data_IF_340657773968
#
_entry.id   IF_340657773968
#
_cell.length_a   1.000
_cell.length_b   1.000
_cell.length_c   1.000
_cell.angle_alpha   90.00
_cell.angle_beta   90.00
_cell.angle_gamma   90.00
#
_symmetry.space_group_name_H-M   'P 1'
#
loop_
_entity.id
_entity.type
_entity.pdbx_description
1 polymer ?
#
# COMPACT_ATOMS: atom_id res chain seq x y z
N UNK A 1 20.93 -32.21 12.48
CA UNK A 1 20.90 -33.57 13.65
C UNK A 1 20.80 -32.84 14.97
N UNK A 2 20.01 -33.13 15.87
CA UNK A 2 19.19 -32.62 16.59
C UNK A 2 18.24 -33.23 17.75
N UNK A 3 18.23 -34.04 18.20
CA UNK A 3 17.60 -34.81 19.64
C UNK A 3 16.42 -34.89 19.29
N UNK A 4 15.18 -35.71 19.09
CA UNK A 4 13.73 -36.46 19.28
C UNK A 4 14.07 -37.06 20.98
N UNK A 5 13.87 -36.12 21.58
CA UNK A 5 14.34 -36.52 23.49
C UNK A 5 12.82 -37.44 23.74
N UNK A 6 13.54 -38.56 23.63
CA UNK A 6 13.00 -39.94 25.36
C UNK A 6 11.61 -39.61 25.35
N UNK A 7 10.14 -40.42 24.85
CA UNK A 7 9.17 -40.66 25.61
C UNK A 7 8.31 -41.82 24.73
N UNK A 8 8.75 -42.68 25.22
CA UNK A 8 8.11 -43.77 24.53
C UNK A 8 8.31 -45.43 25.27
N UNK A 9 8.25 -44.98 26.55
CA UNK A 9 8.04 -46.61 27.11
C UNK A 9 6.83 -46.93 27.90
N UNK A 10 5.61 -47.67 26.88
CA UNK A 10 4.91 -48.09 27.46
C UNK A 10 3.82 -48.73 26.31
N UNK A 11 3.31 -49.83 25.98
CA UNK A 11 2.91 -50.56 24.95
C UNK A 11 1.34 -49.90 24.87
N UNK A 12 1.00 -49.15 23.87
CA UNK A 12 -0.32 -48.68 23.45
C UNK A 12 -0.15 -48.61 22.06
N UNK A 13 -1.26 -49.28 21.11
CA UNK A 13 -1.44 -49.32 19.66
C UNK A 13 -0.41 -48.74 18.68
N UNK A 14 0.14 -49.08 17.99
CA UNK A 14 0.74 -48.93 16.19
C UNK A 14 -1.12 -48.14 15.86
N UNK A 15 -0.98 -46.75 15.77
CA UNK A 15 -1.96 -46.03 14.65
C UNK A 15 -1.39 -44.54 14.55
N UNK A 16 -0.55 -44.30 14.83
CA UNK A 16 0.29 -42.88 14.95
C UNK A 16 0.38 -42.44 13.38
N UNK A 17 -0.26 -41.55 13.12
CA UNK A 17 0.01 -40.36 12.22
C UNK A 17 1.41 -40.05 11.92
N UNK A 18 2.03 -40.71 11.08
CA UNK A 18 3.58 -40.16 10.92
C UNK A 18 3.09 -39.02 9.36
N UNK A 19 2.54 -39.34 8.82
CA UNK A 19 2.24 -38.58 7.40
C UNK A 19 2.17 -37.09 7.37
N UNK A 20 1.71 -36.24 8.59
CA UNK A 20 1.51 -35.36 9.09
C UNK A 20 2.75 -34.64 9.18
N UNK A 21 3.95 -35.15 10.03
CA UNK A 21 5.38 -34.65 10.60
C UNK A 21 5.60 -34.29 8.86
N UNK A 22 5.84 -35.51 8.02
CA UNK A 22 6.32 -35.87 7.05
C UNK A 22 6.27 -34.31 5.72
N UNK A 23 5.21 -34.20 5.85
CA UNK A 23 4.06 -33.37 5.31
C UNK A 23 4.35 -31.94 5.70
N UNK A 24 4.13 -31.96 6.66
CA UNK A 24 4.77 -30.42 7.56
C UNK A 24 5.89 -29.82 7.58
N UNK A 25 6.95 -30.72 7.37
CA UNK A 25 8.31 -30.85 6.90
C UNK A 25 8.57 -30.38 5.41
N UNK A 26 8.11 -31.34 4.68
CA UNK A 26 7.58 -30.34 3.10
C UNK A 26 7.47 -29.66 2.99
N UNK A 27 5.69 -28.72 3.72
CA UNK A 27 5.41 -27.76 3.38
C UNK A 27 6.83 -26.40 3.78
N UNK A 28 7.07 -26.91 4.53
CA UNK A 28 8.16 -25.95 5.24
C UNK A 28 9.16 -26.15 4.34
N UNK A 29 9.87 -27.24 4.05
CA UNK A 29 11.21 -27.00 2.74
C UNK A 29 10.78 -26.09 1.48
N UNK A 30 9.30 -26.36 1.19
CA UNK A 30 8.97 -25.60 0.03
C UNK A 30 8.78 -24.42 0.03
N UNK A 31 8.55 -23.54 1.43
CA UNK A 31 7.85 -22.11 1.55
C UNK A 31 9.55 -21.79 1.61
N UNK A 32 10.46 -22.08 2.16
CA UNK A 32 11.92 -21.83 2.11
C UNK A 32 12.30 -21.36 0.56
N UNK A 33 12.34 -22.68 0.14
CA UNK A 33 12.69 -23.01 -1.48
C UNK A 33 12.30 -21.47 -2.08
N UNK A 34 11.08 -21.52 -1.89
CA UNK A 34 10.02 -20.29 -2.71
C UNK A 34 10.46 -18.89 -2.34
N UNK A 35 10.27 -18.72 -0.90
CA UNK A 35 11.34 -17.58 -0.33
C UNK A 35 12.36 -17.30 -0.79
N UNK A 36 13.65 -18.38 -1.06
CA UNK A 36 14.80 -18.20 -1.32
C UNK A 36 15.04 -17.33 -3.27
N UNK A 37 13.59 -18.08 -3.64
CA UNK A 37 13.74 -17.93 -5.41
C UNK A 37 13.12 -16.68 -5.89
N UNK A 38 12.56 -15.71 -4.94
CA UNK A 38 11.59 -14.54 -4.98
C UNK A 38 12.57 -13.68 -4.92
N UNK A 39 13.81 -13.36 -3.40
CA UNK A 39 14.31 -12.04 -3.31
C UNK A 39 15.68 -12.60 -4.06
N UNK A 40 15.89 -11.47 -4.07
CA UNK A 40 17.39 -11.00 -5.01
C UNK A 40 18.53 -10.62 -3.63
N UNK A 41 17.91 -10.01 -2.81
CA UNK A 41 18.08 -9.28 -1.33
C UNK A 41 17.27 -9.25 -0.58
N UNK A 42 17.13 -8.92 1.10
CA UNK A 42 16.39 -9.02 1.77
C UNK A 42 15.31 -7.46 1.16
N UNK A 43 16.02 -6.73 0.60
CA UNK A 43 15.21 -5.42 0.46
C UNK A 43 15.06 -5.48 -0.96
N UNK A 44 14.97 -6.16 -2.15
CA UNK A 44 14.67 -6.13 -3.54
C UNK A 44 14.58 -7.59 -3.75
N UNK A 45 13.57 -7.87 -4.36
CA UNK A 45 12.82 -8.82 -5.33
C UNK A 45 13.89 -9.58 -6.13
N UNK A 46 13.62 -10.45 -6.93
CA UNK A 46 14.39 -10.88 -8.15
C UNK A 46 13.67 -10.16 -9.40
N UNK A 47 14.02 -9.75 -10.32
CA UNK A 47 13.74 -9.33 -11.82
C UNK A 47 13.05 -9.86 -12.17
N UNK A 48 11.99 -10.38 -12.57
CA UNK A 48 11.57 -11.03 -13.68
C UNK A 48 10.66 -10.42 -15.01
N UNK A 49 10.30 -11.47 -15.21
CA UNK A 49 9.61 -11.03 -16.55
C UNK A 49 7.82 -10.54 -16.39
N UNK A 50 8.15 -9.35 -16.90
CA UNK A 50 6.17 -8.87 -16.57
C UNK A 50 5.24 -9.16 -17.67
N UNK A 51 5.50 -9.88 -19.02
CA UNK A 51 4.99 -11.05 -19.68
C UNK A 51 5.49 -12.05 -19.65
N UNK A 52 4.58 -13.23 -19.32
CA UNK A 52 5.03 -14.65 -19.25
C UNK A 52 3.98 -15.28 -20.14
N UNK A 53 4.18 -16.03 -21.07
CA UNK A 53 2.91 -16.87 -21.58
C UNK A 53 1.60 -17.54 -20.61
N UNK A 54 2.02 -17.53 -19.01
CA UNK A 54 1.56 -17.85 -18.10
C UNK A 54 0.66 -16.72 -17.62
N UNK A 55 0.57 -15.72 -18.35
CA UNK A 55 0.21 -14.42 -17.35
C UNK A 55 -1.03 -14.21 -16.74
N UNK A 56 -2.35 -15.17 -17.90
CA UNK A 56 -3.50 -15.53 -17.40
C UNK A 56 -3.23 -16.04 -16.46
N UNK A 57 -2.61 -17.32 -16.31
CA UNK A 57 -2.67 -18.30 -15.48
C UNK A 57 -2.89 -17.10 -13.55
N UNK A 58 -2.81 -18.26 -12.28
CA UNK A 58 -3.55 -17.66 -11.11
C UNK A 58 -2.06 -17.51 -10.57
N UNK A 59 -2.19 -16.77 -9.56
CA UNK A 59 -1.06 -15.91 -8.82
C UNK A 59 -0.86 -16.32 -7.54
N UNK A 60 0.11 -16.79 -7.34
CA UNK A 60 0.68 -18.04 -6.44
C UNK A 60 0.33 -17.37 -4.88
N UNK A 61 -0.54 -17.95 -4.41
CA UNK A 61 -1.38 -17.37 -2.88
C UNK A 61 -2.71 -16.99 -3.57
N UNK A 62 -3.17 -16.52 -4.70
CA UNK A 62 -4.33 -15.65 -4.82
C UNK A 62 -5.38 -16.35 -5.81
N UNK A 63 -6.74 -16.02 -5.66
CA UNK A 63 -7.50 -16.43 -6.67
C UNK A 63 -7.61 -15.71 -7.96
N UNK A 64 -6.54 -14.58 -7.70
CA UNK A 64 -6.66 -13.58 -9.05
C UNK A 64 -5.69 -14.46 -10.46
N UNK A 65 -5.81 -13.98 -11.66
CA UNK A 65 -4.86 -14.37 -12.68
C UNK A 65 -3.29 -13.28 -12.04
N UNK A 66 -2.34 -13.72 -12.44
CA UNK A 66 -1.15 -12.91 -12.33
C UNK A 66 -1.41 -11.37 -13.13
N UNK A 67 -1.91 -11.03 -14.88
CA UNK A 67 -2.11 -10.13 -14.81
C UNK A 67 -2.95 -9.20 -14.14
N UNK A 68 -3.98 -9.76 -13.42
CA UNK A 68 -4.58 -8.25 -12.75
C UNK A 68 -4.18 -8.06 -11.28
N UNK A 69 -3.33 -9.08 -10.88
CA UNK A 69 -2.40 -8.61 -9.95
C UNK A 69 -1.26 -7.22 -10.06
N UNK A 70 -0.78 -7.87 -11.89
CA UNK A 70 0.57 -6.96 -11.90
C UNK A 70 0.07 -5.65 -12.52
N UNK A 71 -1.02 -5.56 -12.59
CA UNK A 71 -2.03 -4.11 -12.95
C UNK A 71 -2.30 -3.53 -11.71
N UNK A 72 -3.30 -4.53 -10.81
CA UNK A 72 -3.44 -3.68 -9.76
C UNK A 72 -2.10 -2.99 -8.44
N UNK A 73 -1.13 -3.70 -9.01
CA UNK A 73 0.29 -3.15 -8.27
C UNK A 73 1.12 -1.96 -9.35
N UNK A 74 0.46 -2.34 -10.36
CA UNK A 74 1.00 -1.15 -11.59
C UNK A 74 0.46 0.09 -11.03
N UNK A 75 -1.06 0.34 -11.03
CA UNK A 75 -1.78 1.30 -10.45
C UNK A 75 -1.21 2.01 -9.46
N UNK A 76 -0.99 1.34 -8.52
CA UNK A 76 -0.13 1.83 -6.80
C UNK A 76 0.40 2.56 -7.26
N UNK A 77 2.36 2.05 -8.38
CA UNK A 77 3.03 2.27 -8.60
C UNK A 77 2.97 3.53 -9.18
N UNK A 78 2.19 3.84 -9.81
CA UNK A 78 1.61 5.05 -10.82
C UNK A 78 0.77 6.27 -9.94
N UNK A 79 0.07 5.88 -9.48
CA UNK A 79 -0.36 7.03 -8.32
C UNK A 79 0.44 7.26 -7.24
N UNK A 80 1.23 6.92 -6.78
CA UNK A 80 1.99 6.94 -6.09
C UNK A 80 3.36 8.68 -6.45
N UNK A 81 3.48 8.10 -7.91
CA UNK A 81 4.27 9.07 -8.33
C UNK A 81 3.26 10.66 -8.68
N UNK A 82 2.37 10.06 -9.14
CA UNK A 82 1.45 11.32 -9.24
C UNK A 82 1.55 12.34 -7.64
N UNK A 83 1.27 11.96 -6.90
CA UNK A 83 1.06 12.25 -5.43
C UNK A 83 2.33 12.56 -5.51
N UNK A 84 3.40 12.44 -5.42
CA UNK A 84 4.73 12.74 -5.21
C UNK A 84 4.97 14.15 -5.97
N UNK A 85 4.42 14.32 -7.47
CA UNK A 85 4.19 15.06 -8.28
C UNK A 85 3.37 16.20 -8.05
N UNK A 86 2.51 16.42 -7.25
CA UNK A 86 1.83 17.40 -6.81
C UNK A 86 2.84 18.15 -5.99
N UNK A 87 3.82 17.75 -5.04
CA UNK A 87 4.84 18.23 -4.71
C UNK A 87 5.74 19.66 -5.65
N UNK A 88 6.05 19.08 -6.81
CA UNK A 88 6.78 19.61 -7.29
C UNK A 88 6.35 20.24 -8.83
N UNK A 89 4.87 20.49 -9.03
CA UNK A 89 3.98 21.14 -10.36
C UNK A 89 4.41 22.42 -10.03
N UNK A 90 4.95 22.84 -11.44
CA UNK A 90 4.83 24.31 -11.54
C UNK A 90 6.73 24.68 -11.44
N UNK A 91 7.32 23.91 -10.51
CA UNK A 91 8.86 24.03 -10.29
C UNK A 91 10.19 22.96 -10.71
N UNK A 92 10.00 22.45 -11.29
CA UNK A 92 11.09 21.01 -11.91
C UNK A 92 10.56 20.76 -13.39
N UNK A 93 11.59 20.89 -14.23
CA UNK A 93 11.93 20.65 -15.61
C UNK A 93 11.35 19.42 -15.49
N UNK A 94 10.76 19.25 -17.09
CA UNK A 94 10.41 17.96 -17.66
C UNK A 94 11.09 17.11 -17.87
N UNK A 95 11.92 17.83 -18.42
CA UNK A 95 13.50 16.44 -18.10
C UNK A 95 13.75 15.92 -16.79
N UNK A 96 14.19 16.47 -16.26
CA UNK A 96 14.35 15.94 -14.36
C UNK A 96 13.31 15.05 -13.57
N UNK A 97 12.29 15.73 -14.39
CA UNK A 97 10.96 14.71 -14.16
C UNK A 97 11.13 12.95 -14.46
N UNK A 98 11.31 13.00 -15.98
CA UNK A 98 11.96 12.19 -16.73
C UNK A 98 12.69 11.02 -15.83
N UNK A 99 13.87 12.07 -15.56
CA UNK A 99 14.96 11.07 -15.08
C UNK A 99 14.21 11.01 -13.90
N UNK A 100 13.74 11.72 -12.78
CA UNK A 100 13.58 11.30 -11.55
C UNK A 100 12.78 9.97 -11.11
N UNK A 101 11.43 9.99 -12.36
CA UNK A 101 10.81 8.96 -12.28
C UNK A 101 10.88 8.13 -12.05
N UNK A 102 11.28 6.88 -13.07
CA UNK A 102 12.36 5.79 -13.26
C UNK A 102 13.19 5.65 -12.18
N UNK A 103 13.58 6.99 -11.74
CA UNK A 103 15.12 6.71 -10.89
C UNK A 103 14.07 6.43 -9.24
N UNK A 104 13.33 7.24 -8.94
CA UNK A 104 12.82 7.20 -7.16
C UNK A 104 11.74 5.51 -7.56
N UNK A 105 10.71 5.62 -8.22
CA UNK A 105 10.05 3.87 -9.01
C UNK A 105 11.43 2.91 -8.21
N UNK A 106 12.57 2.49 -8.92
CA UNK A 106 12.98 1.80 -9.01
C UNK A 106 13.78 1.62 -7.64
N UNK A 107 14.23 2.65 -6.90
CA UNK A 107 15.28 2.84 -5.91
C UNK A 107 14.75 2.73 -4.59
N UNK A 108 13.68 3.56 -4.74
CA UNK A 108 12.49 3.93 -3.59
C UNK A 108 11.13 3.31 -3.43
N UNK A 109 10.23 3.50 -4.41
CA UNK A 109 9.04 2.57 -4.21
C UNK A 109 9.65 1.36 -4.50
N UNK A 110 10.14 0.58 -5.02
CA UNK A 110 9.69 -0.94 -5.18
C UNK A 110 10.91 -1.50 -4.52
N UNK A 111 11.88 -0.88 -3.76
CA UNK A 111 12.46 -1.22 -2.80
C UNK A 111 11.16 -1.68 -1.24
N UNK A 112 10.32 0.16 -0.91
CA UNK A 112 9.54 -0.44 0.10
C UNK A 112 8.22 -0.99 -0.23
N UNK A 113 7.83 -1.24 -1.23
CA UNK A 113 6.90 -1.85 -1.94
C UNK A 113 7.36 -3.84 -1.62
N UNK A 114 8.87 -4.38 -2.06
CA UNK A 114 9.12 -5.41 -1.61
C UNK A 114 9.37 -5.43 -0.27
N UNK A 115 10.09 -4.20 0.09
CA UNK A 115 10.14 -4.68 1.98
C UNK A 115 9.17 -5.03 2.88
N UNK A 116 7.55 -4.27 2.49
CA UNK A 116 6.15 -4.55 3.26
C UNK A 116 5.87 -5.43 2.31
N UNK A 117 5.20 -6.05 1.05
CA UNK A 117 4.26 -6.67 0.55
C UNK A 117 5.15 -7.90 -0.31
N UNK A 118 6.31 -7.34 -0.81
CA UNK A 118 6.89 -8.47 -1.27
C UNK A 118 7.49 -9.77 -1.00
N UNK A 119 7.13 -10.13 0.27
CA UNK A 119 7.95 -11.00 1.01
C UNK A 119 9.60 -10.40 1.36
N UNK A 120 9.38 -9.13 1.76
CA UNK A 120 10.35 -8.12 2.25
C UNK A 120 11.26 -8.80 3.65
N UNK A 121 11.90 -7.88 4.28
CA UNK A 121 11.93 -8.18 5.59
C UNK A 121 10.98 -7.28 6.75
N UNK A 122 10.50 -6.74 6.30
CA UNK A 122 9.24 -5.86 7.24
C UNK A 122 8.01 -6.41 6.98
N UNK A 123 7.46 -7.56 6.15
CA UNK A 123 6.56 -8.16 6.19
C UNK A 123 5.78 -8.37 7.46
N UNK A 124 6.03 -9.00 8.16
CA UNK A 124 6.15 -9.81 9.53
C UNK A 124 6.07 -9.09 10.42
N UNK A 125 6.65 -7.28 10.42
CA UNK A 125 6.84 -6.56 11.34
C UNK A 125 6.12 -5.13 11.27
N UNK A 126 5.34 -5.08 10.10
CA UNK A 126 4.90 -3.58 10.03
C UNK A 126 3.26 -4.42 9.08
N UNK A 127 2.46 -3.47 9.86
CA UNK A 127 1.00 -3.75 9.09
C UNK A 127 0.58 -2.49 8.32
N UNK A 128 0.62 -3.01 6.91
CA UNK A 128 0.34 -1.78 6.31
C UNK A 128 -0.77 -2.65 5.01
N UNK A 129 -1.81 -2.47 5.13
CA UNK A 129 -3.08 -3.14 4.55
C UNK A 129 -2.90 -2.62 3.14
N UNK A 130 -3.00 -1.10 2.72
CA UNK A 130 -3.33 -0.88 1.34
C UNK A 130 -2.38 0.01 0.71
N UNK A 131 -1.32 0.66 1.73
CA UNK A 131 -0.22 2.01 1.18
C UNK A 131 0.16 3.21 1.98
N UNK A 132 -0.29 2.58 3.01
CA UNK A 132 -0.20 3.79 4.23
C UNK A 132 0.73 3.76 4.62
N UNK A 133 2.38 3.37 4.13
CA UNK A 133 3.78 3.30 4.22
C UNK A 133 4.18 3.16 2.96
N UNK A 134 3.63 2.07 2.27
CA UNK A 134 4.39 2.20 0.35
C UNK A 134 4.24 3.55 -0.27
N UNK A 135 2.85 4.11 -0.16
CA UNK A 135 2.46 4.97 -0.85
C UNK A 135 2.41 6.13 -0.36
N UNK A 136 1.45 6.05 0.65
CA UNK A 136 1.13 7.74 0.92
C UNK A 136 2.47 8.58 1.95
N UNK A 137 3.08 7.51 2.95
CA UNK A 137 4.43 8.42 3.61
C UNK A 137 5.38 8.51 2.70
N UNK A 138 5.81 7.37 1.79
CA UNK A 138 6.74 7.34 0.93
C UNK A 138 7.15 8.56 0.37
N UNK A 139 5.73 8.84 -0.53
CA UNK A 139 5.68 9.85 -1.49
C UNK A 139 5.62 11.34 -0.96
N UNK A 140 4.74 11.06 0.40
CA UNK A 140 4.92 12.62 0.78
C UNK A 140 6.33 12.76 1.53
N UNK A 141 6.60 11.89 2.10
CA UNK A 141 8.37 12.40 2.65
C UNK A 141 8.68 12.54 1.22
N UNK A 142 8.94 11.83 0.18
CA UNK A 142 10.02 12.43 -1.06
C UNK A 142 9.27 13.35 -1.91
N UNK A 143 8.07 13.87 -1.55
CA UNK A 143 7.47 15.12 -1.82
C UNK A 143 7.73 15.99 -1.17
N UNK A 144 8.00 16.02 0.15
CA UNK A 144 8.61 17.13 0.88
C UNK A 144 10.12 17.55 0.90
N UNK A 145 10.71 16.24 0.66
CA UNK A 145 12.25 16.46 0.09
C UNK A 145 13.09 16.72 -1.08
N UNK A 146 12.28 16.37 -1.84
CA UNK A 146 12.09 16.85 -3.37
C UNK A 146 12.03 18.26 -3.80
N UNK A 147 10.75 19.02 -2.80
CA UNK A 147 10.15 20.54 -2.24
C UNK A 147 11.05 21.13 -2.25
N UNK A 148 11.87 20.73 -1.09
CA UNK A 148 13.22 21.32 -0.26
C UNK A 148 14.41 21.70 -1.48
N UNK A 149 14.92 20.28 -1.87
CA UNK A 149 16.11 20.59 -2.94
C UNK A 149 15.26 21.51 -4.47
N UNK A 150 14.78 21.02 -4.76
CA UNK A 150 14.21 22.31 -6.00
C UNK A 150 14.09 23.96 -5.53
N UNK A 151 13.51 24.14 -4.46
CA UNK A 151 13.49 24.95 -3.71
C UNK A 151 12.32 26.06 -3.99
N UNK A 152 11.86 26.83 -3.25
CA UNK A 152 10.57 27.93 -2.91
C UNK A 152 9.88 28.02 -4.74
N UNK A 153 8.89 28.22 -4.73
CA UNK A 153 8.44 29.10 -5.72
C UNK A 153 8.48 30.62 -6.06
N UNK A 154 8.16 31.20 -7.32
CA UNK A 154 8.77 32.68 -7.27
C UNK A 154 7.88 33.33 -6.39
N UNK A 155 8.37 34.22 -5.97
CA UNK A 155 8.29 34.99 -4.89
C UNK A 155 6.51 35.98 -4.81
N UNK A 156 6.42 36.62 -6.31
CA UNK A 156 4.54 36.68 -6.87
C UNK A 156 3.94 34.98 -6.41
N UNK A 157 4.18 34.20 -6.86
CA UNK A 157 3.27 33.26 -6.59
C UNK A 157 2.31 32.94 -5.11
N UNK A 158 3.82 32.85 -4.32
CA UNK A 158 3.61 32.71 -2.45
C UNK A 158 2.70 33.45 -2.44
N UNK A 159 2.92 34.88 -2.45
CA UNK A 159 2.14 36.30 -1.87
C UNK A 159 0.69 36.48 -2.36
N UNK A 160 0.54 35.50 -3.85
CA UNK A 160 -0.77 35.57 -4.13
C UNK A 160 -1.02 33.99 -4.78
N UNK A 161 -1.60 33.18 -3.99
CA UNK A 161 -1.98 31.74 -4.61
C UNK A 161 -3.80 31.27 -4.40
N UNK A 162 -4.16 31.85 -4.72
CA UNK A 162 -5.63 31.32 -5.00
C UNK A 162 -6.01 30.29 -5.87
N UNK A 163 -6.98 29.08 -5.71
CA UNK A 163 -7.46 28.26 -6.33
C UNK A 163 -7.38 28.31 -7.91
N UNK A 164 -6.76 27.65 -8.47
CA UNK A 164 -7.36 27.72 -10.06
C UNK A 164 -8.71 27.23 -10.35
N UNK A 165 -9.46 26.35 -10.05
CA UNK A 165 -10.16 25.74 -10.41
C UNK A 165 -10.88 24.86 -8.65
N UNK A 166 -11.56 25.51 -8.51
CA UNK A 166 -12.32 25.16 -7.23
C UNK A 166 -13.46 23.76 -7.85
N UNK A 167 -14.27 23.53 -8.74
CA UNK A 167 -15.13 22.30 -9.62
C UNK A 167 -13.54 21.24 -9.91
N UNK A 168 -12.77 21.74 -10.97
CA UNK A 168 -11.75 20.48 -10.68
C UNK A 168 -11.42 19.79 -9.58
N UNK A 169 -11.18 20.52 -8.37
CA UNK A 169 -10.41 20.23 -7.27
C UNK A 169 -11.80 19.11 -6.94
N UNK A 170 -12.73 19.60 -6.55
CA UNK A 170 -14.01 18.80 -6.28
C UNK A 170 -14.16 17.13 -7.03
N UNK A 171 -14.10 17.48 -8.19
CA UNK A 171 -14.26 16.11 -9.27
C UNK A 171 -13.17 15.59 -8.81
N UNK A 172 -11.65 15.64 -8.68
CA UNK A 172 -10.48 15.04 -8.80
C UNK A 172 -10.95 14.28 -7.36
N UNK A 173 -11.57 15.23 -6.22
CA UNK A 173 -11.89 14.64 -4.96
C UNK A 173 -12.73 13.41 -5.03
N UNK A 174 -13.62 13.82 -5.57
CA UNK A 174 -15.13 12.62 -6.15
C UNK A 174 -14.72 12.05 -6.55
N UNK A 175 -13.53 11.77 -7.77
CA UNK A 175 -12.87 10.35 -8.26
C UNK A 175 -12.13 10.14 -7.46
N UNK A 176 -10.87 10.59 -6.53
CA UNK A 176 -10.52 9.65 -5.16
C UNK A 176 -11.43 9.09 -4.61
N UNK A 177 -12.38 9.21 -3.93
CA UNK A 177 -13.38 8.55 -3.01
C UNK A 177 -13.54 7.39 -3.65
N UNK A 178 -14.35 7.55 -4.77
CA UNK A 178 -14.65 6.45 -5.42
C UNK A 178 -13.67 5.49 -5.55
N UNK A 179 -12.50 6.55 -6.21
CA UNK A 179 -11.34 4.86 -6.83
C UNK A 179 -10.92 4.67 -5.79
N UNK A 180 -10.89 4.88 -4.12
CA UNK A 180 -10.39 4.33 -3.13
C UNK A 180 -10.88 3.58 -2.38
N UNK A 181 -12.44 3.33 -2.76
CA UNK A 181 -12.94 2.25 -2.34
C UNK A 181 -12.43 0.70 -3.36
N UNK A 182 -12.09 0.71 -4.52
CA UNK A 182 -11.58 -0.26 -5.25
C UNK A 182 -9.80 -0.34 -4.64
N UNK A 183 -9.18 0.65 -4.19
CA UNK A 183 -7.90 0.90 -3.71
C UNK A 183 -7.67 0.05 -2.58
N UNK A 184 -8.86 0.23 -1.49
CA UNK A 184 -8.77 -0.47 -0.20
C UNK A 184 -9.68 -2.33 -0.27
N UNK A 185 -10.87 -2.22 -1.24
CA UNK A 185 -11.77 -2.85 -1.59
C UNK A 185 -10.66 -4.22 -2.37
N UNK A 186 -9.97 -3.79 -2.98
CA UNK A 186 -9.02 -4.94 -3.99
C UNK A 186 -8.02 -5.06 -3.12
N UNK A 187 -7.23 -4.59 -2.21
CA UNK A 187 -6.34 -4.79 -1.64
C UNK A 187 -5.82 -6.42 -1.42
N UNK A 188 -7.07 -7.07 -0.76
CA UNK A 188 -6.96 -8.56 -0.34
C UNK A 188 -7.15 -9.48 -1.74
N UNK A 189 -7.66 -8.68 -2.75
CA UNK A 189 -7.01 -9.98 -3.85
C UNK A 189 -8.37 -10.76 -4.37
N UNK A 190 -9.59 -10.53 -3.49
CA UNK A 190 -10.74 -11.43 -3.04
C UNK A 190 -11.94 -10.30 -2.89
N UNK A 191 -12.81 -11.48 -3.25
CA UNK A 191 -14.67 -10.54 -3.01
C UNK A 191 -14.64 -11.32 -1.85
N UNK A 192 -14.49 -11.27 -0.31
CA UNK A 192 -14.66 -11.84 0.82
C UNK A 192 -14.74 -10.36 2.07
N UNK A 193 -15.27 -11.18 3.07
CA UNK A 193 -15.89 -10.25 4.59
C UNK A 193 -15.03 -9.31 4.73
N UNK A 194 -13.20 -9.38 4.06
CA UNK A 194 -12.38 -8.29 4.73
C UNK A 194 -12.40 -7.29 3.10
N UNK A 195 -12.68 -7.64 2.37
CA UNK A 195 -12.80 -6.72 1.07
C UNK A 195 -14.18 -5.51 1.87
N UNK A 196 -15.20 -6.43 1.98
CA UNK A 196 -16.47 -5.75 2.36
C UNK A 196 -16.08 -5.02 4.17
N UNK A 197 -15.27 -4.91 4.70
CA UNK A 197 -15.29 -4.26 5.71
C UNK A 197 -13.96 -3.20 5.56
N UNK A 198 -13.03 -3.95 4.92
CA UNK A 198 -12.06 -2.18 4.26
C UNK A 198 -12.56 -1.29 3.38
N UNK A 199 -13.97 -1.61 2.61
CA UNK A 199 -14.86 -0.88 2.16
C UNK A 199 -15.48 0.46 2.81
N UNK A 200 -15.92 -0.25 4.06
CA UNK A 200 -17.22 0.26 4.80
C UNK A 200 -16.31 0.76 5.48
N UNK A 201 -15.11 0.72 6.65
CA UNK A 201 -14.20 1.36 6.97
C UNK A 201 -13.67 3.09 6.01
N UNK A 202 -12.96 2.75 4.55
CA UNK A 202 -13.15 3.52 3.86
C UNK A 202 -14.15 4.76 3.64
N UNK A 203 -15.34 4.51 3.57
CA UNK A 203 -16.44 5.61 3.60
C UNK A 203 -16.46 6.02 5.34
N UNK A 204 -16.58 5.31 6.48
CA UNK A 204 -16.43 5.65 8.00
C UNK A 204 -15.93 6.85 8.19
N UNK A 205 -14.69 6.17 8.04
CA UNK A 205 -13.23 7.07 8.24
C UNK A 205 -13.10 8.34 7.63
N UNK A 206 -13.37 8.45 6.23
CA UNK A 206 -13.74 9.46 5.47
C UNK A 206 -14.71 10.22 5.94
N UNK A 207 -15.78 10.16 6.31
CA UNK A 207 -16.74 11.03 6.44
C UNK A 207 -16.40 11.78 7.64
N UNK A 208 -16.03 10.65 8.82
CA UNK A 208 -15.84 10.99 10.10
C UNK A 208 -14.86 12.45 10.13
N UNK A 209 -13.86 11.89 9.22
CA UNK A 209 -12.53 12.85 9.19
C UNK A 209 -13.01 14.31 8.30
N UNK A 210 -13.78 14.29 7.40
CA UNK A 210 -14.14 15.31 6.43
C UNK A 210 -15.20 16.28 8.04
N UNK A 211 -16.09 15.73 8.43
CA UNK A 211 -17.09 16.59 9.67
C UNK A 211 -15.85 16.65 10.52
N UNK A 212 -14.95 16.30 11.46
CA UNK A 212 -13.85 16.93 11.94
C UNK A 212 -13.31 17.97 11.69
N UNK A 213 -12.72 17.72 10.35
CA UNK A 213 -12.38 18.49 9.91
C UNK A 213 -12.76 20.31 9.55
N UNK A 214 -13.86 20.32 9.04
CA UNK A 214 -15.01 20.74 9.10
C UNK A 214 -15.64 21.60 9.77
N UNK A 215 -15.38 20.84 11.25
CA UNK A 215 -15.83 20.81 12.91
C UNK A 215 -14.76 22.49 13.07
N UNK A 216 -13.60 21.91 13.11
CA UNK A 216 -12.52 22.29 13.76
C UNK A 216 -12.15 23.82 12.56
N UNK A 217 -12.46 23.87 11.05
CA UNK A 217 -12.46 25.00 10.49
C UNK A 217 -13.26 25.82 11.31
N UNK A 218 -14.52 25.23 11.56
CA UNK A 218 -15.75 26.31 11.96
C UNK A 218 -15.08 26.63 13.69
N UNK A 219 -14.68 26.13 14.04
CA UNK A 219 -13.81 26.32 15.71
C UNK A 219 -13.13 27.65 15.67
N UNK A 220 -11.96 27.00 14.69
CA UNK A 220 -10.56 28.07 15.02
C UNK A 220 -11.09 29.07 13.92
N UNK A 221 -11.52 28.95 12.42
CA UNK A 221 -11.24 30.02 11.65
C UNK A 221 -12.70 30.88 11.52
N UNK A 222 -13.74 30.27 12.01
CA UNK A 222 -14.81 30.90 12.33
C UNK A 222 -15.94 30.19 10.61
N UNK A 223 -15.17 29.95 10.24
CA UNK A 223 -15.87 30.05 8.89
C UNK A 223 -15.37 28.19 8.29
N UNK A 224 -16.42 28.00 7.49
CA UNK A 224 -16.42 26.43 6.80
C UNK A 224 -15.35 26.27 4.96
N UNK A 225 -14.37 26.05 4.73
CA UNK A 225 -13.96 26.06 3.06
C UNK A 225 -13.98 25.46 2.61
N UNK A 226 -14.48 24.84 1.47
CA UNK A 226 -14.47 23.78 0.80
C UNK A 226 -13.16 23.54 0.28
N UNK A 227 -11.93 24.08 0.68
CA UNK A 227 -10.51 23.19 0.53
C UNK A 227 -10.41 22.25 1.49
N UNK A 228 -11.08 22.98 2.90
CA UNK A 228 -10.45 22.26 3.93
C UNK A 228 -11.22 21.04 4.51
N UNK A 229 -12.77 20.97 3.86
CA UNK A 229 -13.67 19.60 3.82
C UNK A 229 -13.25 18.78 2.39
N UNK A 230 -12.23 19.29 1.68
CA UNK A 230 -11.52 18.28 0.58
C UNK A 230 -10.13 17.73 1.68
N UNK A 231 -9.78 18.91 1.81
CA UNK A 231 -8.15 18.24 2.84
C UNK A 231 -8.69 17.30 4.00
N UNK A 232 -9.44 17.22 4.66
CA UNK A 232 -10.35 16.69 5.84
C UNK A 232 -11.13 15.02 5.00
N UNK A 233 -11.41 15.60 4.29
CA UNK A 233 -11.43 13.92 3.21
C UNK A 233 -10.58 13.30 2.79
N UNK A 234 -9.24 13.94 2.45
CA UNK A 234 -8.10 13.09 1.80
C UNK A 234 -7.29 12.33 2.78
N UNK A 235 -7.38 13.13 4.28
CA UNK A 235 -6.75 13.10 5.43
C UNK A 235 -7.18 11.62 5.91
N UNK A 236 -8.74 11.14 6.30
CA UNK A 236 -9.45 10.13 6.27
C UNK A 236 -9.18 9.04 5.45
N UNK A 237 -9.51 9.36 3.86
CA UNK A 237 -8.83 8.33 3.07
C UNK A 237 -7.48 7.63 3.64
N UNK A 238 -6.39 8.75 3.71
CA UNK A 238 -4.74 8.50 3.84
C UNK A 238 -5.07 7.76 5.11
N UNK A 239 -5.54 8.35 6.08
CA UNK A 239 -5.53 7.73 7.56
C UNK A 239 -5.93 6.16 7.91
N UNK A 240 -6.89 5.97 7.36
CA UNK A 240 -7.48 4.58 7.01
C UNK A 240 -6.77 3.03 6.15
N UNK A 241 -6.23 3.70 5.46
CA UNK A 241 -5.62 2.70 4.48
C UNK A 241 -4.66 1.92 4.64
N UNK A 242 -3.49 1.93 5.78
CA UNK A 242 -2.64 0.99 6.50
C UNK A 242 -3.79 0.12 7.90
N UNK A 243 -4.61 0.45 8.18
CA UNK A 243 -5.54 0.00 9.42
C UNK A 243 -6.92 -0.61 9.18
N UNK A 244 -7.24 -1.11 7.69
CA UNK A 244 -8.46 -1.71 7.44
C UNK A 244 -8.96 -2.55 8.09
N UNK A 245 -7.94 -3.44 8.70
CA UNK A 245 -8.83 -4.56 8.98
C UNK A 245 -7.90 -5.30 10.38
N UNK A 246 -7.43 -4.57 11.25
CA UNK A 246 -6.83 -4.44 12.54
C UNK A 246 -7.93 -5.28 13.87
N UNK A 247 -9.15 -5.09 13.27
CA UNK A 247 -9.62 -5.84 14.61
C UNK A 247 -9.84 -7.05 15.13
N UNK A 248 -10.35 -7.87 13.77
CA UNK A 248 -10.47 -9.36 13.42
C UNK A 248 -9.41 -10.16 14.09
N UNK A 249 -8.07 -10.19 13.39
CA UNK A 249 -7.22 -11.33 13.41
C UNK A 249 -6.28 -11.08 14.13
N UNK A 250 -6.48 -10.74 15.18
CA UNK A 250 -5.41 -10.63 16.45
C UNK A 250 -6.24 -11.76 17.31
N UNK A 251 -7.45 -12.49 17.00
CA UNK A 251 -7.98 -13.16 17.99
C UNK A 251 -8.21 -14.99 17.42
N UNK A 252 -8.08 -15.29 16.88
CA UNK A 252 -7.89 -16.55 16.19
C UNK A 252 -6.32 -17.05 16.09
#
# INVERSE_FOLDING_TARGET
MGQCTSKQRRGEGLDGNCGGCAETTRRRCLSIVREKRSRLCPIVGRPGFAMTPNILHRFEGYYVPKADYVYFQFVFAAITVILLAGSLLGRMNFYAWMLFVPMWLTLSYTVGAFSIWGRGFLEKHIIDYAGGFVIHLSSGVAGFTAAYWVGPRQAHDRQHFPPNNIIHMLGGAGFLWLGWTGFNGGSPFAANGIASLAILNTHVCTATSLLVWVSLDMIVYKKSSVIGAVQGMITGLVCITPAQVNILHSRD
#
